data_IF_456052667405
#
_entry.id   IF_456052667405
#
_cell.length_a   1.000
_cell.length_b   1.000
_cell.length_c   1.000
_cell.angle_alpha   90.00
_cell.angle_beta   90.00
_cell.angle_gamma   90.00
#
_symmetry.space_group_name_H-M   'P 1'
#
loop_
_entity.id
_entity.type
_entity.pdbx_description
1 polymer ?
#
# COMPACT_ATOMS: atom_id res chain seq x y z
N UNK A 1 0.98 -13.58 -28.25
CA UNK A 1 1.56 -14.08 -26.62
C UNK A 1 1.08 -12.75 -25.78
N UNK A 2 0.19 -13.81 -25.01
CA UNK A 2 -0.48 -13.14 -23.66
C UNK A 2 0.25 -12.21 -22.85
N UNK A 3 0.03 -11.06 -22.92
CA UNK A 3 0.24 -9.91 -22.50
C UNK A 3 -0.46 -9.80 -20.93
N UNK A 4 0.15 -10.40 -19.84
CA UNK A 4 -0.07 -9.68 -18.41
C UNK A 4 0.76 -8.54 -17.90
N UNK A 5 -0.60 -7.90 -17.67
CA UNK A 5 -0.26 -6.38 -17.18
C UNK A 5 -0.63 -6.73 -15.71
N UNK A 6 0.35 -6.52 -14.48
CA UNK A 6 0.31 -6.50 -13.36
C UNK A 6 0.52 -4.83 -12.79
N UNK A 7 -1.17 -4.81 -12.12
CA UNK A 7 -1.57 -3.17 -12.00
C UNK A 7 -0.81 -3.00 -10.69
N UNK A 8 -0.02 -2.96 -10.01
CA UNK A 8 0.75 -2.34 -9.01
C UNK A 8 1.66 -1.11 -9.55
N UNK A 9 2.35 -1.78 -10.48
CA UNK A 9 3.51 -0.57 -10.81
C UNK A 9 3.43 -0.43 -12.46
N UNK A 10 2.67 -0.96 -13.39
CA UNK A 10 2.99 -0.24 -14.64
C UNK A 10 4.14 -1.88 -15.68
N UNK A 11 3.84 -3.07 -14.77
CA UNK A 11 4.71 -3.92 -15.30
C UNK A 11 3.99 -4.80 -16.70
N UNK A 12 4.83 -4.73 -17.45
CA UNK A 12 4.51 -5.24 -18.80
C UNK A 12 5.59 -6.55 -18.83
N UNK A 13 4.72 -7.82 -18.75
CA UNK A 13 5.62 -8.93 -18.85
C UNK A 13 5.73 -9.32 -20.53
N UNK A 14 6.44 -9.45 -21.07
CA UNK A 14 6.85 -9.67 -22.47
C UNK A 14 7.46 -11.10 -22.70
N UNK A 15 7.40 -11.89 -22.28
CA UNK A 15 7.77 -13.19 -22.65
C UNK A 15 6.83 -14.54 -22.47
N UNK A 16 7.37 -15.83 -23.19
CA UNK A 16 6.52 -16.75 -23.40
C UNK A 16 7.65 -18.15 -22.28
N UNK A 17 8.59 -17.59 -21.93
CA UNK A 17 9.45 -18.28 -21.21
C UNK A 17 8.90 -18.36 -19.27
N UNK A 18 9.49 -19.19 -18.43
CA UNK A 18 9.11 -19.23 -17.41
C UNK A 18 9.68 -17.86 -16.57
N UNK A 19 10.52 -16.85 -17.21
CA UNK A 19 11.22 -15.88 -16.72
C UNK A 19 10.30 -14.49 -17.05
N UNK A 20 9.77 -13.84 -15.83
CA UNK A 20 8.58 -12.41 -16.42
C UNK A 20 9.62 -11.56 -16.00
N UNK A 21 10.22 -10.88 -17.60
CA UNK A 21 10.47 -9.47 -17.98
C UNK A 21 9.32 -8.77 -17.65
N UNK A 22 10.44 -7.23 -16.76
CA UNK A 22 9.38 -6.18 -16.66
C UNK A 22 10.14 -4.59 -16.49
N UNK A 23 9.60 -3.71 -17.54
CA UNK A 23 9.95 -2.33 -17.08
C UNK A 23 8.71 -1.71 -16.34
N UNK A 24 9.65 -1.22 -15.04
CA UNK A 24 9.35 -0.03 -14.24
C UNK A 24 8.81 1.21 -15.01
N UNK A 25 7.82 1.70 -15.27
CA UNK A 25 7.91 3.06 -16.36
C UNK A 25 7.99 4.22 -15.27
N UNK A 26 8.72 4.29 -14.35
CA UNK A 26 9.23 5.10 -13.19
C UNK A 26 10.39 5.74 -13.60
N UNK A 27 11.31 4.53 -13.66
CA UNK A 27 12.14 3.94 -13.77
C UNK A 27 12.78 4.31 -15.03
N UNK A 28 11.87 4.40 -16.25
CA UNK A 28 11.99 4.69 -17.24
C UNK A 28 11.75 6.38 -17.40
N UNK A 29 11.18 6.82 -17.19
CA UNK A 29 10.71 8.05 -17.14
C UNK A 29 12.08 9.07 -16.06
N UNK A 30 12.57 8.38 -15.40
CA UNK A 30 13.70 8.98 -14.76
C UNK A 30 14.60 8.90 -16.03
N UNK A 31 15.13 8.05 -16.53
CA UNK A 31 16.19 8.21 -17.52
C UNK A 31 15.92 8.85 -18.93
N UNK A 32 15.19 9.61 -19.31
CA UNK A 32 14.11 10.55 -19.71
C UNK A 32 14.38 11.91 -18.91
N UNK A 33 14.19 12.20 -17.79
CA UNK A 33 14.77 13.92 -17.22
C UNK A 33 12.93 13.78 -16.95
N UNK A 34 11.97 12.77 -17.24
CA UNK A 34 10.56 13.26 -16.92
C UNK A 34 10.51 13.33 -15.56
N UNK A 35 8.99 14.14 -15.04
CA UNK A 35 8.36 13.42 -13.62
C UNK A 35 8.10 12.08 -13.54
N UNK A 36 8.17 11.32 -12.08
CA UNK A 36 8.44 10.48 -11.71
C UNK A 36 7.04 9.67 -11.62
N UNK A 37 6.03 10.63 -10.95
CA UNK A 37 4.60 10.74 -10.76
C UNK A 37 3.67 10.66 -11.44
N UNK A 38 2.73 9.70 -11.60
CA UNK A 38 2.01 8.74 -12.82
C UNK A 38 1.09 9.96 -13.44
N UNK A 39 0.86 10.59 -12.34
CA UNK A 39 0.01 12.08 -12.97
C UNK A 39 0.41 13.20 -14.18
N UNK A 40 1.67 13.44 -12.93
CA UNK A 40 2.45 14.49 -14.15
C UNK A 40 3.22 13.67 -15.29
N UNK A 41 3.37 12.71 -15.28
CA UNK A 41 4.39 12.23 -16.11
C UNK A 41 3.09 11.91 -17.56
N UNK A 42 2.20 11.82 -17.09
CA UNK A 42 0.98 11.32 -17.75
C UNK A 42 0.44 12.95 -18.63
N UNK A 43 0.10 13.95 -17.41
CA UNK A 43 0.27 15.47 -17.84
C UNK A 43 1.43 16.25 -18.90
N UNK A 44 2.11 15.84 -18.50
CA UNK A 44 3.64 15.51 -19.45
C UNK A 44 3.92 15.40 -20.70
N UNK A 45 2.92 14.31 -20.84
CA UNK A 45 2.82 13.85 -22.17
C UNK A 45 1.45 13.91 -22.88
N UNK A 46 0.80 14.85 -22.71
CA UNK A 46 -0.60 15.41 -22.96
C UNK A 46 -1.46 14.23 -22.66
N UNK A 47 -1.62 13.43 -22.35
CA UNK A 47 -2.21 12.37 -21.53
C UNK A 47 -3.45 13.04 -20.81
N UNK A 48 -4.68 13.04 -20.94
CA UNK A 48 -6.27 13.12 -20.38
C UNK A 48 -5.86 12.06 -18.74
N UNK A 49 -6.25 12.72 -17.68
CA UNK A 49 -6.01 11.96 -16.48
C UNK A 49 -7.54 12.62 -15.42
N UNK A 50 -8.43 11.57 -16.23
CA UNK A 50 -9.72 11.98 -15.62
C UNK A 50 -10.18 11.44 -14.34
N UNK A 51 -9.49 9.64 -14.08
CA UNK A 51 -10.16 9.18 -12.97
C UNK A 51 -9.08 8.25 -12.12
N UNK A 52 -8.43 9.36 -11.67
CA UNK A 52 -6.78 8.70 -10.68
C UNK A 52 -7.52 7.93 -9.47
N UNK A 53 -6.62 7.09 -9.65
CA UNK A 53 -7.58 6.52 -8.30
C UNK A 53 -8.34 5.31 -8.38
N UNK A 54 -8.53 4.71 -9.49
CA UNK A 54 -9.59 3.94 -10.15
C UNK A 54 -8.60 2.80 -10.96
N UNK A 55 -8.58 1.86 -10.27
CA UNK A 55 -7.47 0.42 -10.53
C UNK A 55 -7.72 0.40 -12.46
N UNK A 56 -8.46 0.32 -12.53
CA UNK A 56 -8.66 -0.14 -14.31
C UNK A 56 -8.39 1.41 -15.20
N UNK A 57 -8.83 2.99 -14.67
CA UNK A 57 -8.33 3.40 -15.06
C UNK A 57 -6.60 3.88 -15.33
N UNK A 58 -5.99 4.01 -13.81
CA UNK A 58 -4.76 3.86 -13.57
C UNK A 58 -3.89 2.76 -14.68
N UNK A 59 -4.03 1.53 -14.69
CA UNK A 59 -3.86 0.86 -15.48
C UNK A 59 -4.04 1.09 -17.03
N UNK A 60 -4.91 2.03 -17.73
CA UNK A 60 -5.07 1.91 -18.90
C UNK A 60 -3.59 2.73 -19.17
N UNK A 61 -4.06 4.28 -18.45
CA UNK A 61 -2.90 5.24 -18.09
C UNK A 61 -1.68 4.99 -18.15
N UNK A 62 -0.88 3.87 -17.29
CA UNK A 62 0.19 3.52 -17.16
C UNK A 62 0.77 2.66 -18.84
N UNK A 63 -0.37 1.88 -19.36
CA UNK A 63 -0.10 1.52 -21.13
C UNK A 63 -0.06 2.48 -22.00
N UNK A 64 -0.58 3.68 -21.79
CA UNK A 64 -0.14 4.64 -22.88
C UNK A 64 0.31 5.55 -22.60
N UNK A 65 1.46 5.79 -20.77
CA UNK A 65 2.10 6.21 -20.82
C UNK A 65 3.32 6.05 -21.47
N UNK A 66 3.58 3.97 -21.03
CA UNK A 66 4.39 3.30 -21.69
C UNK A 66 4.99 3.23 -23.45
N UNK A 67 3.64 3.51 -23.88
CA UNK A 67 3.32 3.57 -25.21
C UNK A 67 4.28 4.48 -26.01
N UNK A 68 3.51 5.90 -24.95
CA UNK A 68 4.70 7.19 -25.35
C UNK A 68 6.29 7.38 -25.24
N UNK A 69 6.65 6.61 -24.10
CA UNK A 69 7.74 6.54 -23.55
C UNK A 69 8.43 5.98 -24.35
N UNK A 70 8.07 4.47 -25.28
CA UNK A 70 8.51 3.71 -25.97
C UNK A 70 9.21 4.26 -27.26
N UNK A 71 8.02 5.26 -27.63
CA UNK A 71 7.97 6.17 -28.77
C UNK A 71 9.32 6.76 -28.63
N UNK A 72 9.40 7.63 -27.61
CA UNK A 72 10.39 8.55 -27.65
C UNK A 72 11.84 8.16 -27.31
N UNK A 73 11.73 6.97 -26.50
CA UNK A 73 13.39 6.00 -26.48
C UNK A 73 13.41 4.69 -26.95
N UNK A 74 13.61 4.48 -28.44
CA UNK A 74 13.90 3.48 -28.84
C UNK A 74 13.89 2.25 -28.73
N UNK A 75 15.35 2.33 -27.43
CA UNK A 75 15.94 1.61 -26.70
C UNK A 75 15.65 1.27 -25.18
N UNK A 76 14.55 1.13 -25.37
CA UNK A 76 13.88 0.68 -24.02
C UNK A 76 14.52 -0.63 -23.71
N UNK A 77 14.81 -1.45 -24.63
CA UNK A 77 15.25 -3.14 -24.16
C UNK A 77 16.12 -2.87 -23.22
N UNK A 78 17.01 -2.13 -23.41
CA UNK A 78 18.02 -2.09 -22.23
C UNK A 78 17.60 -1.74 -20.95
N UNK A 79 16.29 -1.63 -20.45
CA UNK A 79 15.37 -0.91 -19.15
C UNK A 79 14.67 -2.42 -18.59
N UNK A 80 14.95 -3.50 -19.48
CA UNK A 80 14.09 -4.37 -19.12
C UNK A 80 14.88 -5.29 -18.04
N UNK A 81 14.23 -5.64 -17.30
CA UNK A 81 14.90 -6.32 -15.53
C UNK A 81 13.94 -7.46 -16.17
N UNK A 82 14.93 -8.64 -15.65
CA UNK A 82 14.74 -9.84 -14.98
C UNK A 82 13.93 -10.24 -13.34
N UNK A 83 13.48 -10.31 -13.10
CA UNK A 83 12.67 -10.57 -11.86
C UNK A 83 13.98 -10.90 -10.46
N UNK A 84 14.90 -12.07 -10.81
CA UNK A 84 16.00 -12.29 -10.50
C UNK A 84 17.08 -11.40 -10.42
N UNK A 85 16.99 -10.33 -11.41
CA UNK A 85 17.77 -9.43 -11.46
C UNK A 85 17.67 -8.18 -10.57
N UNK A 86 16.53 -8.18 -9.55
CA UNK A 86 16.01 -7.11 -8.76
C UNK A 86 17.12 -6.96 -7.91
N UNK A 87 17.72 -5.60 -7.52
CA UNK A 87 18.17 -5.47 -6.24
C UNK A 87 17.31 -5.78 -5.41
N UNK A 88 17.81 -6.50 -3.75
CA UNK A 88 17.23 -7.00 -2.93
C UNK A 88 16.88 -5.87 -2.04
N UNK A 89 16.73 -5.06 -2.45
CA UNK A 89 16.16 -3.54 -1.59
C UNK A 89 14.89 -4.28 -0.95
N UNK A 90 14.54 -4.05 0.04
CA UNK A 90 13.05 -4.05 0.98
C UNK A 90 11.81 -3.93 0.75
N UNK A 91 11.82 -3.48 -0.91
CA UNK A 91 10.67 -3.21 -1.35
C UNK A 91 10.04 -4.69 -2.24
N UNK A 92 9.63 -5.63 -1.06
CA UNK A 92 9.25 -6.56 -1.46
C UNK A 92 7.35 -6.82 -2.25
N UNK A 93 7.50 -6.06 -3.25
CA UNK A 93 5.94 -5.45 -4.21
C UNK A 93 5.65 -6.48 -4.74
N UNK A 94 6.94 -7.72 -5.03
CA UNK A 94 6.26 -8.52 -6.33
C UNK A 94 6.32 -10.22 -5.45
N UNK A 95 6.82 -10.28 -4.44
CA UNK A 95 6.35 -11.22 -3.63
C UNK A 95 4.82 -11.45 -3.45
N UNK A 96 4.07 -12.14 -3.90
CA UNK A 96 2.96 -12.35 -3.46
C UNK A 96 3.62 -13.21 -1.73
N UNK A 97 3.51 -12.81 -0.65
CA UNK A 97 4.04 -14.10 0.32
C UNK A 97 3.92 -15.59 0.30
N UNK A 98 4.29 -16.50 0.13
CA UNK A 98 4.31 -17.73 0.29
C UNK A 98 2.99 -18.38 1.14
N UNK A 99 2.61 -19.19 1.22
CA UNK A 99 1.58 -19.46 2.15
C UNK A 99 2.05 -19.13 3.29
N UNK A 100 3.25 -19.87 3.51
CA UNK A 100 4.03 -19.99 4.94
C UNK A 100 4.33 -18.55 5.08
N UNK A 101 4.31 -17.29 4.74
CA UNK A 101 4.86 -15.97 4.54
C UNK A 101 3.01 -15.30 5.23
N UNK A 102 2.08 -16.14 4.42
CA UNK A 102 0.87 -15.61 4.86
C UNK A 102 0.91 -15.86 6.00
N UNK A 103 0.62 -17.08 6.17
CA UNK A 103 0.53 -17.64 7.96
C UNK A 103 1.53 -16.88 9.28
N UNK A 104 2.58 -16.84 8.62
CA UNK A 104 3.30 -16.41 9.49
C UNK A 104 2.96 -14.77 9.67
N UNK A 105 2.49 -14.04 8.50
CA UNK A 105 1.94 -12.77 9.45
C UNK A 105 0.33 -12.63 9.91
N UNK A 106 -0.36 -13.48 9.51
CA UNK A 106 -1.40 -14.14 10.31
C UNK A 106 -1.21 -14.18 11.70
N UNK A 107 -0.46 -14.84 12.39
CA UNK A 107 0.55 -14.86 13.70
C UNK A 107 0.84 -13.61 13.97
N UNK A 108 1.66 -12.87 13.36
CA UNK A 108 2.30 -11.87 13.91
C UNK A 108 0.61 -10.65 14.05
N UNK A 109 0.01 -10.32 12.83
CA UNK A 109 -0.95 -9.57 13.43
C UNK A 109 -1.74 -9.94 14.11
N UNK A 110 -1.90 -11.06 14.86
CA UNK A 110 -2.75 -11.93 16.14
C UNK A 110 -1.82 -11.10 17.36
N UNK A 111 0.03 -11.11 17.01
CA UNK A 111 0.43 -11.09 18.50
C UNK A 111 0.09 -9.86 18.96
N UNK A 112 -0.16 -8.47 17.86
CA UNK A 112 -0.63 -7.21 17.69
C UNK A 112 -1.57 -6.37 18.06
N UNK A 113 -2.88 -7.55 17.95
CA UNK A 113 -4.17 -7.51 18.09
C UNK A 113 -4.69 -7.11 19.46
N UNK A 114 -5.80 -5.86 19.82
CA UNK A 114 -6.06 -5.81 21.21
C UNK A 114 -6.63 -6.91 21.94
N UNK A 115 -5.95 -6.78 23.48
CA UNK A 115 -7.22 -7.64 23.52
C UNK A 115 -8.44 -7.29 24.33
N UNK A 116 -9.40 -8.01 24.41
CA UNK A 116 -10.94 -7.76 24.83
C UNK A 116 -10.77 -6.33 25.96
N UNK A 117 -9.97 -7.33 27.04
CA UNK A 117 -9.57 -6.03 28.51
C UNK A 117 -8.72 -4.67 27.88
N UNK A 118 -8.15 -4.52 26.89
CA UNK A 118 -7.17 -3.77 26.83
C UNK A 118 -8.60 -2.44 25.59
N UNK A 119 -9.18 -3.46 24.86
CA UNK A 119 -10.09 -2.31 24.19
C UNK A 119 -10.97 -2.18 25.35
N UNK A 120 -11.61 -2.62 26.47
CA UNK A 120 -12.61 -1.65 27.73
C UNK A 120 -11.94 -0.83 28.42
N UNK A 121 -10.66 -0.70 27.98
CA UNK A 121 -10.06 0.15 29.16
C UNK A 121 -9.27 0.84 28.09
N UNK A 122 -9.14 1.15 26.75
CA UNK A 122 -8.60 2.01 25.51
C UNK A 122 -8.79 3.25 26.17
N UNK A 123 -7.84 3.97 25.86
CA UNK A 123 -7.67 5.36 26.28
C UNK A 123 -7.03 6.15 24.65
N UNK A 124 -7.73 6.93 23.98
CA UNK A 124 -6.96 7.09 22.29
C UNK A 124 -6.92 8.96 22.94
N UNK A 125 -7.05 9.11 23.71
CA UNK A 125 -6.97 10.74 23.82
C UNK A 125 -4.86 11.06 23.70
N UNK A 126 -4.76 11.98 22.39
CA UNK A 126 -4.00 12.35 22.36
C UNK A 126 -2.59 10.98 21.49
N UNK A 127 -3.35 9.64 21.54
CA UNK A 127 -2.94 8.80 21.08
C UNK A 127 -2.84 8.83 19.06
N UNK A 128 -1.30 8.35 18.75
CA UNK A 128 -1.57 8.60 17.48
C UNK A 128 -1.79 7.41 16.52
N UNK A 129 -3.23 7.62 15.76
CA UNK A 129 -3.79 6.35 15.23
C UNK A 129 -4.01 6.60 13.61
N UNK A 130 -3.13 5.34 12.71
CA UNK A 130 -3.47 4.96 11.39
C UNK A 130 -4.70 4.39 11.22
N UNK A 131 -5.42 4.82 10.18
CA UNK A 131 -6.24 3.81 9.54
C UNK A 131 -6.15 3.35 7.87
N UNK A 132 -6.40 2.50 8.02
CA UNK A 132 -5.82 1.04 6.90
C UNK A 132 -6.67 -0.12 6.54
N UNK A 133 -6.75 -0.22 5.25
CA UNK A 133 -7.90 -1.62 4.52
C UNK A 133 -9.01 -0.88 4.58
N UNK A 134 -9.96 -1.75 4.25
CA UNK A 134 -11.64 -1.39 3.68
C UNK A 134 -11.86 -1.23 4.88
N UNK A 135 -13.40 -0.92 5.08
CA UNK A 135 -13.97 -1.06 6.09
C UNK A 135 -15.59 -1.15 5.40
N UNK A 136 -16.42 -1.29 6.08
CA UNK A 136 -18.10 -1.22 6.19
C UNK A 136 -18.70 0.18 6.35
N UNK A 137 -17.61 1.11 6.97
CA UNK A 137 -18.11 2.90 7.22
C UNK A 137 -16.82 3.44 6.49
N UNK A 138 -17.71 5.00 5.74
CA UNK A 138 -16.57 5.48 5.27
C UNK A 138 -15.60 6.07 5.99
N UNK A 139 -13.95 6.18 5.63
CA UNK A 139 -13.26 6.24 6.33
C UNK A 139 -13.08 8.08 6.75
N UNK A 140 -14.11 8.71 5.99
CA UNK A 140 -13.82 9.97 6.56
C UNK A 140 -15.21 9.81 8.33
N UNK A 141 -15.70 9.60 8.08
CA UNK A 141 -17.09 9.31 9.21
C UNK A 141 -16.09 8.46 10.47
N UNK A 142 -14.95 7.17 10.14
CA UNK A 142 -14.41 7.21 10.89
C UNK A 142 -13.14 8.08 11.62
N UNK A 143 -12.58 8.80 10.62
CA UNK A 143 -11.43 9.47 11.26
C UNK A 143 -12.34 10.75 12.20
N UNK A 144 -13.44 11.26 11.58
CA UNK A 144 -14.02 12.25 12.53
C UNK A 144 -14.65 11.65 13.96
N UNK A 145 -14.75 10.50 14.31
CA UNK A 145 -15.34 9.78 15.30
C UNK A 145 -14.01 9.59 16.25
N UNK A 146 -12.58 9.50 15.38
CA UNK A 146 -11.72 8.72 16.46
C UNK A 146 -11.12 10.59 16.73
N UNK A 147 -11.31 11.17 16.12
CA UNK A 147 -11.12 12.81 16.65
C UNK A 147 -11.70 13.27 17.40
N UNK A 148 -13.09 12.93 17.63
CA UNK A 148 -13.94 13.33 18.75
C UNK A 148 -13.51 13.01 19.76
N UNK A 149 -13.12 11.24 19.98
CA UNK A 149 -12.50 10.81 21.03
C UNK A 149 -11.52 11.06 21.75
N UNK A 150 -10.80 12.39 20.91
CA UNK A 150 -9.67 12.60 21.11
C UNK A 150 -8.09 11.92 20.58
N UNK A 151 -8.22 10.79 19.54
CA UNK A 151 -7.18 10.99 18.61
C UNK A 151 -6.72 11.25 17.94
N UNK A 152 -5.27 11.02 17.34
CA UNK A 152 -4.73 11.89 16.34
C UNK A 152 -4.30 11.07 15.21
N UNK A 153 -5.38 11.19 14.25
CA UNK A 153 -5.18 10.60 12.98
C UNK A 153 -3.34 10.90 12.15
N UNK A 154 -2.92 10.11 11.92
CA UNK A 154 -1.86 10.30 11.04
C UNK A 154 -1.92 9.63 9.88
N UNK A 155 -0.49 10.24 8.58
CA UNK A 155 -1.17 9.48 7.48
C UNK A 155 -0.07 8.30 7.27
N UNK A 156 0.16 7.69 8.08
CA UNK A 156 1.20 6.75 7.57
C UNK A 156 2.15 6.00 9.01
N UNK A 157 2.37 4.88 9.20
CA UNK A 157 3.03 4.09 10.43
C UNK A 157 4.77 4.58 10.67
N UNK A 158 4.49 5.46 11.40
CA UNK A 158 6.15 5.36 12.02
C UNK A 158 6.03 4.88 13.52
N UNK A 159 7.15 5.50 14.30
CA UNK A 159 7.18 5.56 15.50
C UNK A 159 6.32 6.06 16.56
N UNK A 160 5.36 7.26 15.96
CA UNK A 160 5.27 8.18 16.74
C UNK A 160 3.48 7.46 16.60
N UNK A 161 2.92 6.41 16.06
CA UNK A 161 1.80 5.34 15.95
C UNK A 161 1.68 4.35 17.15
N UNK A 162 0.37 4.70 17.54
CA UNK A 162 -0.04 4.08 19.06
C UNK A 162 -1.22 3.09 18.57
N UNK A 163 -2.26 3.26 18.00
CA UNK A 163 -2.42 2.42 17.56
C UNK A 163 -3.10 2.20 15.76
N UNK A 164 -3.26 1.15 14.97
CA UNK A 164 -3.50 0.95 13.87
C UNK A 164 -5.27 0.11 13.38
N UNK A 165 -5.82 0.85 12.90
CA UNK A 165 -7.24 0.37 12.36
C UNK A 165 -7.51 -0.43 11.25
N UNK A 166 -7.17 -1.64 11.21
CA UNK A 166 -6.96 -2.63 10.25
C UNK A 166 -8.49 -2.98 9.35
N UNK A 167 -8.88 -2.63 8.52
CA UNK A 167 -9.87 -3.18 7.37
C UNK A 167 -9.45 -4.44 6.67
N UNK A 168 -10.64 -4.67 6.10
CA UNK A 168 -10.45 -5.88 5.49
C UNK A 168 -9.00 -5.56 4.09
N UNK A 169 -8.32 -6.15 3.42
CA UNK A 169 -7.07 -5.69 2.60
C UNK A 169 -6.41 -4.76 3.26
N UNK A 170 -6.05 -4.98 4.25
CA UNK A 170 -4.42 -4.53 5.03
C UNK A 170 -3.44 -4.90 3.96
N UNK A 171 -3.09 -3.70 3.17
CA UNK A 171 -1.65 -4.34 2.61
C UNK A 171 -0.70 -4.98 3.52
N UNK A 172 0.18 -5.79 2.73
CA UNK A 172 0.89 -6.77 3.45
C UNK A 172 2.55 -5.71 4.56
N UNK A 173 2.40 -4.87 3.10
CA UNK A 173 3.59 -4.13 3.44
C UNK A 173 3.71 -3.16 4.91
N UNK A 174 2.39 -3.47 5.31
CA UNK A 174 2.09 -1.92 6.50
C UNK A 174 2.05 -2.98 7.88
N UNK A 175 1.55 -4.03 7.80
CA UNK A 175 1.75 -5.30 8.59
C UNK A 175 3.09 -5.41 9.06
N UNK A 176 4.21 -5.76 8.04
CA UNK A 176 5.65 -5.83 8.59
C UNK A 176 6.29 -4.50 8.55
N UNK A 177 6.11 -3.47 8.97
CA UNK A 177 6.27 -1.95 9.13
C UNK A 177 5.81 -2.00 10.63
N UNK A 178 4.55 -2.43 10.75
CA UNK A 178 4.57 -2.25 12.44
C UNK A 178 5.10 -3.58 13.46
N UNK A 179 5.54 -4.89 12.66
CA UNK A 179 6.04 -5.85 13.26
C UNK A 179 7.74 -5.07 13.30
N UNK A 180 8.30 -4.97 12.19
CA UNK A 180 9.97 -3.89 12.39
C UNK A 180 9.67 -3.01 13.49
N UNK A 181 8.47 -2.07 13.71
CA UNK A 181 8.55 -1.13 14.54
C UNK A 181 8.51 -1.52 16.05
N UNK A 182 7.78 -2.72 16.30
CA UNK A 182 7.45 -3.38 17.70
C UNK A 182 8.45 -4.32 17.73
N UNK A 183 9.05 -5.09 17.03
CA UNK A 183 10.39 -5.62 17.52
C UNK A 183 11.27 -4.97 17.30
N UNK A 184 11.71 -3.66 16.93
CA UNK A 184 13.10 -2.89 17.32
C UNK A 184 12.58 -1.98 18.47
N UNK A 185 11.73 -2.30 19.11
CA UNK A 185 11.16 -1.32 20.50
C UNK A 185 10.95 -0.01 19.59
N UNK A 186 10.80 0.62 19.18
CA UNK A 186 10.82 1.74 18.19
C UNK A 186 9.41 2.13 18.66
N UNK A 187 8.39 1.25 18.69
CA UNK A 187 6.68 1.55 19.20
C UNK A 187 6.70 0.66 19.73
N UNK A 188 5.02 0.68 20.39
CA UNK A 188 4.35 -0.53 20.37
C UNK A 188 3.29 -0.16 19.85
N UNK A 189 3.13 -0.45 18.56
CA UNK A 189 1.42 -0.16 17.68
C UNK A 189 0.97 -1.25 18.62
N UNK A 190 -0.61 -1.33 18.81
CA UNK A 190 -1.48 -2.00 18.55
C UNK A 190 -2.70 -2.13 17.11
N UNK A 191 -2.99 -3.12 16.77
CA UNK A 191 -3.94 -3.64 15.90
C UNK A 191 -5.10 -3.26 16.75
N UNK A 192 -6.31 -2.87 15.61
CA UNK A 192 -7.73 -2.82 15.90
C UNK A 192 -8.56 -3.19 14.78
N UNK A 193 -9.23 -4.37 14.80
CA UNK A 193 -10.64 -4.59 13.57
C UNK A 193 -11.33 -3.54 13.71
N UNK A 194 -12.71 -4.16 12.71
CA UNK A 194 -13.45 -3.31 12.68
C UNK A 194 -14.37 -4.22 13.33
N UNK A 195 -14.47 -4.89 14.00
CA UNK A 195 -15.25 -5.12 14.89
C UNK A 195 -15.02 -4.56 16.65
N UNK A 196 -14.15 -4.55 16.93
CA UNK A 196 -13.11 -3.39 17.59
C UNK A 196 -13.62 -1.68 17.72
N UNK A 197 -13.55 -1.44 15.96
CA UNK A 197 -13.94 -0.28 15.96
C UNK A 197 -15.45 0.00 16.28
N UNK A 198 -16.23 -1.03 15.71
CA UNK A 198 -17.49 -0.50 15.82
C UNK A 198 -18.03 -1.02 17.32
N UNK A 199 -17.39 -1.82 18.16
CA UNK A 199 -17.64 -1.46 19.90
C UNK A 199 -16.66 -0.18 20.12
N UNK A 200 -16.30 0.11 19.61
CA UNK A 200 -15.84 1.66 20.24
C UNK A 200 -16.69 2.80 20.26
N UNK A 201 -17.79 2.65 19.14
CA UNK A 201 -18.90 3.27 18.12
C UNK A 201 -19.76 3.06 18.93
N UNK A 202 -20.26 2.08 19.52
CA UNK A 202 -21.13 1.68 20.38
C UNK A 202 -20.96 2.46 21.94
N UNK A 203 -19.68 2.12 22.58
CA UNK A 203 -19.22 2.29 23.71
C UNK A 203 -19.41 3.45 24.17
N UNK A 204 -19.02 4.63 22.85
CA UNK A 204 -19.16 5.83 22.82
C UNK A 204 -20.05 6.98 22.69
N UNK A 205 -21.16 6.41 21.85
CA UNK A 205 -22.39 6.77 21.81
C UNK A 205 -22.73 7.98 20.43
N UNK A 206 -21.83 7.96 19.65
CA UNK A 206 -21.96 8.60 18.88
C UNK A 206 -22.61 7.87 17.36
#
# INVERSE_FOLDING_TARGET
>A
IPIQINWTYGVISLDSSDVISYIDTMLFADKLGMPKKIKDLAESLDLEVTNHHDPEFDAKLCALIFGELTDKYPSYQELIRKIDDQPKTNNNYFNQPSEDVLEENEEHLSNYQITQNELENIDLIGKGIVITGNFSIEREEIKTFLMKIGGQIKSGITGKVDFVFAGEDCGWSKIQKINDLNQSKKANIRILNEADLNYLIKKYGI
#
